data_IF_432708737639
#
_entry.id   IF_432708737639
#
_cell.length_a   1.000
_cell.length_b   1.000
_cell.length_c   1.000
_cell.angle_alpha   90.00
_cell.angle_beta   90.00
_cell.angle_gamma   90.00
#
_symmetry.space_group_name_H-M   'P 1'
#
loop_
_entity.id
_entity.type
_entity.pdbx_description
1 polymer ?
#
# COMPACT_ATOMS: atom_id res chain seq x y z
N UNK A 1 -28.75 -8.83 13.86
CA UNK A 1 -29.08 -7.35 12.61
C UNK A 1 -28.66 -6.27 13.24
N UNK A 2 -28.38 -5.30 12.99
CA UNK A 2 -27.50 -4.16 13.93
C UNK A 2 -29.05 -2.52 13.96
N UNK A 3 -29.66 -2.77 14.07
CA UNK A 3 -30.52 -2.14 13.66
C UNK A 3 -30.45 -0.53 14.19
N UNK A 4 -29.46 0.02 13.49
CA UNK A 4 -28.53 1.22 14.50
C UNK A 4 -28.51 2.70 13.47
N UNK A 5 -29.09 2.75 12.14
CA UNK A 5 -28.52 3.51 11.50
C UNK A 5 -29.74 4.24 10.58
N UNK A 6 -30.52 3.20 10.13
CA UNK A 6 -32.20 3.34 9.03
C UNK A 6 -33.25 4.06 10.09
N UNK A 7 -32.95 3.80 11.52
CA UNK A 7 -33.95 3.78 12.88
C UNK A 7 -33.48 5.69 13.05
N UNK A 8 -32.33 5.89 12.60
CA UNK A 8 -32.05 7.37 12.98
C UNK A 8 -32.05 8.14 11.55
N UNK A 9 -32.97 7.83 10.60
CA UNK A 9 -33.34 8.73 9.87
C UNK A 9 -32.24 8.50 8.11
N UNK A 10 -31.03 7.86 8.69
CA UNK A 10 -29.95 7.67 7.72
C UNK A 10 -30.63 6.69 6.81
N UNK A 11 -30.18 6.98 5.46
CA UNK A 11 -30.48 5.59 4.18
C UNK A 11 -29.59 4.65 4.14
N UNK A 12 -28.61 4.83 5.09
CA UNK A 12 -27.19 3.45 5.27
C UNK A 12 -27.35 3.02 6.29
N UNK A 13 -26.69 1.80 6.54
CA UNK A 13 -26.39 0.81 7.41
C UNK A 13 -25.25 0.63 7.27
N UNK A 14 -24.71 0.95 8.77
CA UNK A 14 -22.75 0.70 8.72
C UNK A 14 -22.82 -0.77 9.79
N UNK A 15 -22.48 -1.70 9.03
CA UNK A 15 -22.86 -3.24 9.53
C UNK A 15 -20.69 -3.40 10.05
N UNK A 16 -20.90 -4.77 10.82
CA UNK A 16 -19.49 -5.40 11.10
C UNK A 16 -19.61 -6.78 10.54
N UNK A 17 -20.57 -7.37 9.58
CA UNK A 17 -21.41 -8.49 9.22
C UNK A 17 -19.61 -8.56 7.61
N UNK A 18 -19.52 -9.99 8.12
CA UNK A 18 -19.01 -10.11 6.82
C UNK A 18 -19.57 -10.64 5.54
N UNK A 19 -20.86 -10.47 5.51
CA UNK A 19 -21.64 -10.61 4.75
C UNK A 19 -21.55 -9.90 3.79
N UNK A 20 -21.54 -8.44 4.34
CA UNK A 20 -22.02 -7.21 3.32
C UNK A 20 -20.47 -6.29 3.37
N UNK A 21 -19.75 -6.77 4.72
CA UNK A 21 -18.57 -5.25 4.97
C UNK A 21 -17.28 -6.03 5.37
N UNK A 22 -16.15 -5.94 5.07
CA UNK A 22 -14.91 -6.53 5.09
C UNK A 22 -15.09 -5.86 6.69
N UNK A 23 -14.69 -7.29 7.52
CA UNK A 23 -14.78 -7.49 9.40
C UNK A 23 -13.55 -7.17 9.25
N UNK A 24 -13.10 -6.41 10.47
CA UNK A 24 -11.96 -5.84 11.15
C UNK A 24 -12.04 -6.56 12.48
N UNK A 25 -11.07 -7.00 12.85
CA UNK A 25 -10.81 -7.40 14.48
C UNK A 25 -9.56 -7.06 14.68
N UNK A 26 -9.45 -5.76 16.14
CA UNK A 26 -8.64 -5.55 17.17
C UNK A 26 -7.90 -6.64 17.60
N UNK A 27 -6.55 -6.60 17.64
CA UNK A 27 -5.47 -7.27 18.82
C UNK A 27 -5.37 -8.80 17.29
N UNK A 28 -5.87 -8.99 16.05
CA UNK A 28 -6.16 -10.43 15.58
C UNK A 28 -4.38 -10.30 14.73
N UNK A 29 -3.64 -11.08 14.83
CA UNK A 29 -2.49 -11.14 13.95
C UNK A 29 -3.41 -11.33 12.65
N UNK A 30 -2.08 -10.45 11.91
CA UNK A 30 -2.02 -10.03 10.60
C UNK A 30 -1.22 -11.03 9.83
N UNK A 31 -0.98 -11.40 8.43
CA UNK A 31 -0.06 -12.31 7.91
C UNK A 31 0.74 -10.89 7.17
N UNK A 32 2.18 -11.23 7.42
CA UNK A 32 2.88 -10.22 6.90
C UNK A 32 2.37 -10.15 5.56
N UNK A 33 2.48 -10.93 4.60
CA UNK A 33 1.92 -11.19 3.06
C UNK A 33 0.86 -10.26 2.87
N UNK A 34 -0.08 -10.45 3.68
CA UNK A 34 -1.32 -9.62 3.62
C UNK A 34 -0.65 -8.04 3.63
N UNK A 35 -0.20 -7.99 4.70
CA UNK A 35 0.31 -6.83 5.07
C UNK A 35 1.38 -5.78 4.02
N UNK A 36 1.94 -6.85 3.16
CA UNK A 36 3.09 -6.66 2.05
C UNK A 36 1.77 -6.08 1.04
N UNK A 37 0.82 -7.09 0.76
CA UNK A 37 -0.06 -6.76 -0.34
C UNK A 37 -1.13 -5.31 -0.27
N UNK A 38 -1.37 -5.09 1.01
CA UNK A 38 -1.68 -3.65 1.13
C UNK A 38 -0.87 -2.40 1.02
N UNK A 39 0.17 -2.71 1.39
CA UNK A 39 1.28 -1.69 1.33
C UNK A 39 1.61 -1.43 -0.32
N UNK A 40 1.58 -2.38 -1.05
CA UNK A 40 1.28 -2.31 -2.27
C UNK A 40 0.38 -1.72 -3.02
N UNK A 41 -0.94 -1.86 -2.59
CA UNK A 41 -2.26 -1.46 -3.14
C UNK A 41 -3.03 0.11 -2.86
N UNK A 42 -2.51 0.42 -1.51
CA UNK A 42 -3.17 1.48 -0.85
C UNK A 42 -3.03 2.42 -1.75
N UNK A 43 -2.28 3.20 -2.12
CA UNK A 43 -1.84 4.04 -3.06
C UNK A 43 -3.07 4.20 -4.59
N UNK A 44 -3.47 2.62 -4.95
CA UNK A 44 -3.98 2.26 -5.84
C UNK A 44 -5.86 2.57 -5.66
N UNK A 45 -6.26 3.09 -6.73
CA UNK A 45 -7.82 3.73 -7.01
C UNK A 45 -8.20 3.19 -8.07
N UNK A 46 -9.67 2.94 -8.19
CA UNK A 46 -10.82 2.56 -8.78
C UNK A 46 -10.94 3.73 -9.69
N UNK A 47 -10.74 3.70 -11.09
CA UNK A 47 -11.91 5.14 -11.93
C UNK A 47 -12.07 5.01 -13.44
N UNK A 48 -12.93 5.82 -13.83
CA UNK A 48 -13.57 5.87 -15.24
C UNK A 48 -12.64 6.92 -16.10
N UNK A 49 -12.61 7.10 -16.97
CA UNK A 49 -12.06 8.02 -18.05
C UNK A 49 -12.99 9.61 -17.73
N UNK A 50 -12.07 10.20 -17.50
CA UNK A 50 -13.11 11.70 -17.44
C UNK A 50 -13.62 11.97 -15.95
N UNK A 51 -13.34 10.95 -14.63
CA UNK A 51 -13.69 10.62 -13.93
C UNK A 51 -12.71 10.83 -12.83
N UNK A 52 -12.32 12.02 -12.38
CA UNK A 52 -11.75 12.56 -10.80
C UNK A 52 -11.53 11.36 -9.42
N UNK A 53 -12.72 11.12 -9.38
CA UNK A 53 -12.78 10.87 -7.82
C UNK A 53 -12.64 9.16 -7.88
N UNK A 54 -11.77 8.69 -7.35
CA UNK A 54 -11.84 7.10 -6.50
C UNK A 54 -13.80 6.75 -6.70
N UNK A 55 -13.53 5.61 -7.42
CA UNK A 55 -14.86 4.70 -7.73
C UNK A 55 -15.32 3.65 -6.33
N UNK A 56 -16.64 4.28 -5.61
CA UNK A 56 -16.58 3.04 -4.43
C UNK A 56 -16.90 1.70 -4.81
N UNK A 57 -16.53 0.36 -4.65
CA UNK A 57 -17.05 -0.78 -5.37
C UNK A 57 -17.65 -1.41 -4.44
N UNK A 58 -18.79 -1.54 -4.64
CA UNK A 58 -19.52 -2.36 -3.75
C UNK A 58 -19.30 -3.73 -3.28
N UNK A 59 -19.33 -4.38 -2.47
CA UNK A 59 -18.48 -5.40 -1.97
C UNK A 59 -19.66 -6.35 -1.39
N UNK A 60 -19.65 -7.66 -1.10
CA UNK A 60 -20.56 -8.74 -0.54
C UNK A 60 -19.53 -9.89 0.02
N UNK A 61 -20.07 -10.87 0.18
CA UNK A 61 -19.02 -12.35 0.84
C UNK A 61 -20.02 -13.26 -0.90
N UNK A 62 -21.02 -13.11 -1.80
CA UNK A 62 -21.41 -13.72 -2.37
C UNK A 62 -21.82 -15.07 -2.10
N UNK A 63 -22.05 -15.75 -0.60
CA UNK A 63 -21.71 -17.10 -0.74
C UNK A 63 -23.40 -17.02 0.23
N UNK A 64 -23.53 -16.06 1.03
CA UNK A 64 -25.13 -15.80 1.86
C UNK A 64 -25.62 -14.60 1.50
N UNK A 65 -24.81 -13.95 0.44
CA UNK A 65 -25.25 -12.58 0.13
C UNK A 65 -24.93 -11.96 -1.38
N UNK A 66 -25.80 -11.49 -2.45
CA UNK A 66 -25.43 -11.15 -3.70
C UNK A 66 -25.39 -10.02 -3.45
N UNK A 67 -24.74 -9.40 -4.66
CA UNK A 67 -24.62 -7.63 -4.59
C UNK A 67 -24.37 -7.29 -6.36
N UNK A 68 -24.30 -6.20 -6.48
CA UNK A 68 -24.29 -5.49 -7.97
C UNK A 68 -22.86 -5.49 -8.20
N UNK A 69 -21.72 -5.62 -7.49
CA UNK A 69 -20.94 -5.34 -7.36
C UNK A 69 -19.45 -6.34 -6.83
N UNK A 70 -18.55 -6.35 -6.42
CA UNK A 70 -17.66 -7.19 -5.98
C UNK A 70 -17.93 -8.35 -5.06
N UNK A 71 -17.80 -9.85 -5.45
CA UNK A 71 -17.78 -10.48 -4.31
C UNK A 71 -17.03 -10.98 -3.90
N UNK A 72 -16.48 -11.41 -3.14
CA UNK A 72 -15.51 -12.28 -2.47
C UNK A 72 -14.96 -13.09 -2.56
N UNK A 73 -16.13 -14.63 -2.48
CA UNK A 73 -15.91 -15.64 -3.35
C UNK A 73 -15.45 -15.92 -4.34
N UNK A 74 -16.50 -15.02 -5.43
CA UNK A 74 -16.42 -14.72 -6.73
C UNK A 74 -14.91 -14.38 -7.10
N UNK A 75 -14.75 -13.49 -6.71
CA UNK A 75 -13.19 -12.80 -7.06
C UNK A 75 -12.27 -13.42 -6.49
N UNK A 76 -12.42 -14.46 -5.79
CA UNK A 76 -11.57 -15.46 -5.51
C UNK A 76 -11.08 -16.39 -6.25
N UNK A 77 -12.40 -17.40 -6.89
CA UNK A 77 -12.42 -17.94 -7.65
C UNK A 77 -11.73 -17.45 -8.88
N UNK A 78 -12.24 -16.60 -9.61
CA UNK A 78 -11.63 -15.87 -11.04
C UNK A 78 -10.16 -15.62 -10.66
N UNK A 79 -9.44 -15.56 -9.74
CA UNK A 79 -8.49 -15.43 -8.81
C UNK A 79 -7.70 -16.74 -9.23
N UNK A 80 -8.36 -18.17 -8.84
CA UNK A 80 -7.45 -19.50 -8.80
C UNK A 80 -7.48 -19.45 -10.50
N UNK A 81 -8.54 -19.03 -11.21
CA UNK A 81 -8.78 -19.40 -12.74
C UNK A 81 -7.15 -18.66 -13.62
N UNK A 82 -6.98 -17.98 -12.84
CA UNK A 82 -5.45 -16.87 -13.30
C UNK A 82 -6.24 -15.76 -13.86
N UNK A 83 -7.26 -15.31 -13.58
CA UNK A 83 -7.55 -13.50 -13.74
C UNK A 83 -6.53 -12.76 -12.72
N UNK A 84 -6.01 -11.83 -13.74
CA UNK A 84 -5.61 -10.41 -12.62
C UNK A 84 -5.96 -9.86 -12.16
N UNK A 85 -5.99 -9.21 -11.43
CA UNK A 85 -6.72 -8.10 -10.76
C UNK A 85 -7.44 -7.08 -11.51
N UNK A 86 -6.93 -6.66 -12.58
CA UNK A 86 -7.74 -5.95 -13.50
C UNK A 86 -8.76 -6.34 -14.01
N UNK A 87 -8.11 -7.87 -14.87
CA UNK A 87 -9.58 -8.64 -15.60
C UNK A 87 -10.71 -8.86 -14.52
N UNK A 88 -10.27 -9.00 -13.32
CA UNK A 88 -11.30 -9.16 -12.33
C UNK A 88 -12.21 -8.55 -12.03
N UNK A 89 -11.77 -6.94 -11.93
CA UNK A 89 -12.34 -5.47 -11.39
C UNK A 89 -13.56 -5.25 -13.08
N UNK A 90 -12.44 -5.50 -14.04
CA UNK A 90 -13.47 -5.80 -15.39
C UNK A 90 -14.56 -6.12 -15.73
N UNK A 91 -14.42 -7.48 -15.09
CA UNK A 91 -15.64 -8.83 -14.84
C UNK A 91 -16.90 -8.18 -14.29
N UNK A 92 -16.80 -7.19 -12.96
CA UNK A 92 -17.79 -6.87 -11.98
C UNK A 92 -18.39 -5.49 -12.50
N UNK A 93 -17.28 -4.80 -12.99
CA UNK A 93 -17.49 -2.94 -13.45
C UNK A 93 -17.67 -2.73 -15.14
N UNK A 94 -17.25 -4.12 -15.67
CA UNK A 94 -17.12 -3.61 -17.09
C UNK A 94 -15.76 -2.81 -17.37
N UNK A 95 -15.17 -2.77 -18.95
CA UNK A 95 -14.02 -2.83 -19.63
C UNK A 95 -13.21 -1.36 -19.18
N UNK A 96 -14.21 -0.22 -18.94
CA UNK A 96 -14.00 1.61 -18.98
C UNK A 96 -12.63 1.27 -17.72
N UNK A 97 -12.58 0.59 -16.85
CA UNK A 97 -11.73 0.77 -15.12
C UNK A 97 -10.53 0.65 -15.21
N UNK A 98 -10.15 1.24 -14.62
CA UNK A 98 -8.85 1.43 -14.58
C UNK A 98 -8.32 1.89 -13.13
N UNK A 99 -7.11 0.81 -12.61
CA UNK A 99 -6.34 0.95 -11.72
C UNK A 99 -4.97 1.91 -11.65
N UNK A 100 -5.74 3.20 -11.17
CA UNK A 100 -4.92 4.23 -11.10
C UNK A 100 -4.16 4.51 -9.46
N UNK A 101 -2.58 4.53 -9.70
CA UNK A 101 -2.06 5.19 -8.63
C UNK A 101 -2.16 7.09 -7.77
N UNK A 102 -2.58 6.64 -6.80
CA UNK A 102 -2.44 8.32 -6.27
C UNK A 102 -0.96 9.17 -6.34
N UNK A 103 -0.83 9.90 -7.06
CA UNK A 103 0.08 10.97 -7.01
C UNK A 103 1.06 11.42 -6.24
N UNK A 104 0.03 11.45 -4.99
CA UNK A 104 0.73 11.85 -3.54
C UNK A 104 -0.09 10.82 -2.21
N UNK A 105 0.57 10.76 -1.62
CA UNK A 105 0.07 10.24 -0.02
C UNK A 105 0.18 11.24 1.34
N UNK A 106 -0.52 11.19 1.73
CA UNK A 106 -0.86 12.70 2.71
C UNK A 106 -0.04 11.81 3.98
N UNK A 107 1.02 12.12 4.52
CA UNK A 107 1.69 11.86 5.17
C UNK A 107 2.80 11.39 5.31
N UNK A 108 3.88 11.34 3.55
CA UNK A 108 5.10 10.60 3.41
C UNK A 108 5.49 11.79 2.42
N UNK A 109 6.85 12.12 2.44
CA UNK A 109 7.41 13.36 2.80
C UNK A 109 7.53 13.72 0.66
N UNK A 110 7.56 12.25 -0.07
CA UNK A 110 7.54 12.36 -1.67
C UNK A 110 7.34 10.89 -1.69
N UNK A 111 6.48 10.82 -3.10
CA UNK A 111 5.82 9.29 -3.37
C UNK A 111 6.96 8.93 -4.23
N UNK A 112 6.84 7.35 -4.91
CA UNK A 112 7.38 6.66 -5.42
C UNK A 112 7.53 7.03 -6.94
N UNK A 113 8.81 7.19 -7.66
CA UNK A 113 8.80 8.21 -8.77
C UNK A 113 8.27 6.68 -9.91
N UNK A 114 7.80 5.68 -9.58
CA UNK A 114 7.28 5.00 -11.11
C UNK A 114 8.23 3.95 -11.53
N UNK A 115 9.40 3.94 -11.12
CA UNK A 115 10.33 3.23 -11.09
C UNK A 115 11.04 2.44 -9.99
N UNK A 116 11.96 1.54 -10.68
CA UNK A 116 12.54 0.98 -9.13
C UNK A 116 14.33 1.52 -8.99
N UNK A 117 14.20 1.91 -7.69
CA UNK A 117 15.58 2.51 -7.50
C UNK A 117 16.86 1.10 -7.44
N UNK A 118 17.93 1.11 -8.29
CA UNK A 118 19.05 0.36 -8.35
C UNK A 118 20.76 0.65 -8.74
N UNK A 119 21.14 -0.05 -8.31
CA UNK A 119 22.70 0.41 -8.75
C UNK A 119 22.59 1.31 -10.29
N UNK A 120 22.93 2.25 -10.03
CA UNK A 120 23.26 3.32 -11.65
C UNK A 120 21.95 4.23 -11.98
N UNK A 121 20.90 4.34 -11.10
CA UNK A 121 20.04 4.83 -10.21
C UNK A 121 20.45 6.34 -10.50
N UNK A 122 20.29 7.41 -10.39
CA UNK A 122 20.82 8.90 -10.39
C UNK A 122 19.28 9.71 -10.02
N UNK A 123 19.65 10.93 -9.28
CA UNK A 123 18.83 12.06 -9.33
C UNK A 123 18.11 12.04 -7.88
N UNK A 124 17.14 13.16 -7.71
CA UNK A 124 16.54 13.48 -6.14
C UNK A 124 16.16 12.30 -5.41
N UNK A 125 15.55 11.57 -6.38
CA UNK A 125 15.06 10.75 -5.51
C UNK A 125 15.54 9.62 -4.90
N UNK A 126 17.00 9.15 -5.50
CA UNK A 126 18.00 8.66 -4.84
C UNK A 126 18.24 9.10 -3.74
N UNK A 127 18.71 10.58 -3.49
CA UNK A 127 18.89 11.80 -2.95
C UNK A 127 18.38 11.49 -1.62
N UNK A 128 17.15 11.68 -2.10
CA UNK A 128 15.86 11.24 -0.92
C UNK A 128 16.15 10.05 0.02
N UNK A 129 16.03 9.12 -0.53
CA UNK A 129 16.48 7.81 0.27
C UNK A 129 17.14 7.61 1.00
N UNK A 130 18.45 7.95 -0.09
CA UNK A 130 19.87 8.05 0.88
C UNK A 130 20.32 8.56 2.31
N UNK A 131 19.23 10.21 1.88
CA UNK A 131 18.82 11.28 3.36
C UNK A 131 17.76 10.57 4.53
N UNK A 132 16.63 9.80 3.63
CA UNK A 132 15.91 8.75 5.02
C UNK A 132 16.64 7.87 5.89
N UNK A 133 17.20 7.15 5.02
CA UNK A 133 18.04 5.61 4.93
C UNK A 133 19.08 6.01 6.06
N UNK A 134 19.86 7.30 6.02
CA UNK A 134 20.83 7.97 7.08
C UNK A 134 19.82 8.75 8.43
N UNK A 135 18.78 9.00 8.28
CA UNK A 135 18.29 9.57 9.17
C UNK A 135 17.55 8.08 10.07
N UNK A 136 17.31 7.31 9.70
CA UNK A 136 16.87 5.82 10.22
C UNK A 136 18.01 5.00 10.91
N UNK A 137 18.99 5.40 10.19
CA UNK A 137 20.02 4.81 10.70
C UNK A 137 20.43 5.15 12.28
N UNK A 138 20.24 6.40 12.28
CA UNK A 138 20.54 7.16 13.82
C UNK A 138 19.66 6.66 14.81
N UNK A 139 18.46 5.29 14.41
CA UNK A 139 17.75 4.75 15.35
C UNK A 139 17.89 3.05 15.04
N UNK A 140 19.04 2.77 14.17
CA UNK A 140 19.06 1.27 13.88
C UNK A 140 20.68 1.20 13.04
N UNK A 141 21.59 1.83 14.36
CA UNK A 141 22.89 1.34 13.32
C UNK A 141 23.11 -0.13 12.85
N UNK A 142 22.38 -0.79 12.95
CA UNK A 142 22.74 -1.92 11.75
C UNK A 142 22.70 -1.68 10.25
N UNK A 143 22.35 -0.29 9.89
CA UNK A 143 21.65 -0.16 8.57
C UNK A 143 23.22 1.20 8.47
N UNK A 144 23.58 0.48 7.53
CA UNK A 144 25.17 1.13 7.47
C UNK A 144 24.59 2.81 7.08
N UNK A 145 25.18 3.83 7.08
CA UNK A 145 24.82 5.21 6.86
C UNK A 145 25.60 5.61 4.85
N UNK A 146 25.16 6.07 4.51
CA UNK A 146 25.38 6.36 2.96
C UNK A 146 25.97 8.07 2.41
N UNK A 147 26.46 8.49 1.34
CA UNK A 147 26.54 9.47 1.05
C UNK A 147 25.37 9.76 0.38
N UNK A 148 24.73 10.95 0.80
CA UNK A 148 23.73 11.38 0.49
C UNK A 148 23.92 12.15 -1.63
N UNK A 149 24.80 11.94 -1.84
CA UNK A 149 25.12 12.68 -3.25
C UNK A 149 23.70 12.30 -4.81
N UNK A 150 23.00 11.76 -4.45
CA UNK A 150 22.43 11.17 -5.37
C UNK A 150 22.57 9.73 -6.67
N UNK A 151 23.80 9.72 -6.32
CA UNK A 151 23.94 8.13 -7.04
C UNK A 151 23.74 6.78 -6.65
N UNK A 152 22.90 5.91 -6.80
CA UNK A 152 22.74 4.43 -6.20
C UNK A 152 23.43 3.83 -6.43
N UNK A 153 24.87 3.29 -5.82
CA UNK A 153 26.07 2.65 -5.80
C UNK A 153 26.02 1.71 -4.97
N UNK A 154 27.19 0.59 -4.77
CA UNK A 154 27.10 -0.59 -4.19
C UNK A 154 26.60 -0.11 -2.73
N UNK A 155 27.22 0.88 -2.02
CA UNK A 155 26.64 1.07 -0.52
C UNK A 155 25.63 1.20 -0.21
N UNK A 156 24.34 2.43 -1.32
CA UNK A 156 22.90 2.40 -1.26
C UNK A 156 22.75 1.21 -1.37
N UNK A 157 23.12 0.07 -2.18
CA UNK A 157 22.34 -1.24 -2.44
C UNK A 157 22.45 -2.21 -1.11
N UNK A 158 23.75 -1.68 -0.30
CA UNK A 158 24.11 -2.37 1.18
C UNK A 158 22.66 -1.81 2.03
N UNK A 159 22.95 -0.82 2.35
CA UNK A 159 22.50 0.00 3.26
C UNK A 159 20.78 0.19 2.64
N UNK A 160 20.27 -0.20 1.77
CA UNK A 160 18.79 -0.72 1.41
C UNK A 160 18.61 -2.36 1.98
N UNK A 161 19.49 -3.05 1.38
CA UNK A 161 19.32 -4.74 1.98
C UNK A 161 19.38 -5.21 3.74
N UNK A 162 20.01 -4.06 4.21
CA UNK A 162 20.73 -4.19 5.68
C UNK A 162 18.72 -3.63 6.16
N UNK A 163 18.43 -2.04 5.78
CA UNK A 163 16.93 -2.19 5.89
C UNK A 163 15.92 -2.82 5.83
N UNK A 164 15.99 -3.58 4.53
CA UNK A 164 15.17 -4.76 3.74
C UNK A 164 14.96 -5.71 5.16
N UNK A 165 16.14 -6.06 5.56
CA UNK A 165 15.99 -7.44 6.56
C UNK A 165 16.09 -6.85 7.90
N UNK A 166 15.94 -5.78 8.23
CA UNK A 166 15.27 -5.38 9.77
C UNK A 166 13.74 -5.48 9.48
N UNK A 167 13.18 -4.62 8.58
CA UNK A 167 11.66 -4.57 8.23
C UNK A 167 11.43 -6.10 7.47
N UNK A 168 12.06 -6.77 7.26
CA UNK A 168 10.99 -8.32 6.88
C UNK A 168 10.69 -8.13 5.56
N UNK A 169 11.48 -7.21 4.70
CA UNK A 169 11.18 -6.88 3.32
C UNK A 169 12.20 -8.20 2.34
N UNK A 170 11.72 -8.52 1.45
CA UNK A 170 12.90 -9.08 0.06
C UNK A 170 14.27 -8.37 0.15
N UNK A 171 15.10 -8.93 0.37
CA UNK A 171 16.53 -8.33 0.48
C UNK A 171 16.96 -8.67 -0.86
N UNK A 172 16.53 -7.95 -1.88
CA UNK A 172 16.77 -7.16 -3.10
C UNK A 172 18.01 -6.27 -2.99
N UNK A 173 17.94 -5.33 -2.35
CA UNK A 173 18.79 -4.02 -2.77
C UNK A 173 18.19 -3.10 -3.57
N UNK A 174 17.00 -3.47 -3.65
CA UNK A 174 16.45 -2.73 -4.99
C UNK A 174 15.47 -2.02 -3.80
N UNK A 175 15.16 -0.40 -3.92
CA UNK A 175 13.95 0.77 -3.84
C UNK A 175 13.07 0.20 -4.56
N UNK A 176 12.19 -0.82 -4.62
CA UNK A 176 10.65 -1.11 -5.37
C UNK A 176 9.45 0.01 -4.43
N UNK A 177 8.59 -0.23 -4.93
CA UNK A 177 7.18 0.18 -4.49
C UNK A 177 7.23 0.01 -3.37
N UNK A 178 7.13 -1.24 -2.39
CA UNK A 178 7.02 -0.97 -1.36
C UNK A 178 8.15 -0.86 -0.39
N UNK A 179 9.24 -1.25 -1.04
CA UNK A 179 10.15 -0.20 -0.27
C UNK A 179 10.42 1.00 -0.03
N UNK A 180 10.14 1.64 -0.66
CA UNK A 180 10.12 3.00 -0.85
C UNK A 180 9.24 3.79 -0.14
N UNK A 181 7.90 2.65 0.21
CA UNK A 181 6.88 3.12 1.07
C UNK A 181 7.61 3.21 2.89
N UNK A 182 8.23 1.65 3.17
CA UNK A 182 8.33 1.56 3.94
C UNK A 182 9.55 1.92 4.36
N UNK A 183 10.12 2.89 3.80
CA UNK A 183 11.80 3.72 4.35
C UNK A 183 11.04 4.80 4.80
N UNK A 184 10.41 5.22 4.09
CA UNK A 184 9.52 6.68 3.90
C UNK A 184 8.49 6.62 5.20
N UNK A 185 7.76 5.67 5.69
CA UNK A 185 6.81 5.94 6.88
C UNK A 185 8.02 5.48 8.29
N UNK A 186 8.62 4.54 7.89
CA UNK A 186 9.86 4.02 8.92
C UNK A 186 10.49 5.68 9.38
N UNK A 187 10.80 6.39 7.85
CA UNK A 187 11.65 8.10 8.67
C UNK A 187 10.66 8.94 9.21
N UNK A 188 9.60 8.83 8.88
CA UNK A 188 8.81 10.17 9.16
C UNK A 188 8.31 9.19 10.86
N UNK A 189 8.05 8.22 11.07
CA UNK A 189 7.95 7.75 12.35
C UNK A 189 9.26 7.88 13.22
N UNK A 190 10.45 8.11 12.91
CA UNK A 190 11.56 8.00 13.65
C UNK A 190 11.78 9.79 13.71
N UNK A 191 11.74 10.68 12.79
CA UNK A 191 11.39 11.90 12.65
C UNK A 191 10.62 12.69 13.78
N UNK A 192 9.78 12.26 13.67
CA UNK A 192 8.40 12.36 15.06
C UNK A 192 8.86 12.29 16.64
N UNK A 193 9.30 11.12 16.67
CA UNK A 193 10.31 10.65 18.11
C UNK A 193 11.02 12.31 18.44
N UNK A 194 11.77 12.41 17.37
CA UNK A 194 13.14 13.29 17.97
C UNK A 194 13.14 15.05 17.62
N UNK A 195 11.47 15.24 17.57
CA UNK A 195 11.05 16.69 17.64
C UNK A 195 10.15 16.21 18.48
N UNK A 196 10.61 16.42 19.76
CA UNK A 196 9.78 17.29 21.28
C UNK A 196 9.27 18.19 20.68
N UNK A 197 7.91 18.14 20.74
CA UNK A 197 6.67 19.53 20.91
C UNK A 197 6.83 20.27 21.64
#
# INVERSE_FOLDING_TARGET
MVLGYRNKGYNFTITSSTAYDQKWMYGRNFYGNIERIVDSVFANYLSRPGVRQPIFTSYCDGRRVTCDGLSQWGSKYLGEEGYSAIDIIHYYYGNDMYINTAVSVAGVPSSWPGYNLTIGSTGDKVRQIQQQLNRIARNYPAIPTVTADGIYGPATAEAVRAFQRIFNLPQSGIVDYPTWYSISNIYVGVSRISEPG
#
